data_IF_987206978868
#
_entry.id   IF_987206978868
#
_cell.length_a   1.000
_cell.length_b   1.000
_cell.length_c   1.000
_cell.angle_alpha   90.00
_cell.angle_beta   90.00
_cell.angle_gamma   90.00
#
_symmetry.space_group_name_H-M   'P 1'
#
loop_
_entity.id
_entity.type
_entity.pdbx_description
1 polymer ?
#
# COMPACT_ATOMS: atom_id res chain seq x y z
N UNK A 1 -12.99 -3.09 -5.79
CA UNK A 1 -11.67 -3.34 -5.51
C UNK A 1 -12.17 -4.10 -4.16
N UNK A 2 -11.67 -5.29 -3.86
CA UNK A 2 -12.13 -5.83 -2.40
C UNK A 2 -10.51 -6.02 -1.99
N UNK A 3 -10.71 -5.37 -0.56
CA UNK A 3 -8.97 -5.70 0.08
C UNK A 3 -9.06 -6.96 0.87
N UNK A 4 -7.94 -7.10 0.94
CA UNK A 4 -7.75 -8.38 1.91
C UNK A 4 -6.56 -7.91 2.50
N UNK A 5 -5.95 -8.43 3.75
CA UNK A 5 -4.92 -7.96 4.56
C UNK A 5 -4.41 -9.06 5.41
N UNK A 6 -2.83 -8.95 5.71
CA UNK A 6 -2.47 -10.13 6.87
C UNK A 6 -2.46 -9.44 7.78
N UNK A 7 -2.95 -9.45 9.28
CA UNK A 7 -2.74 -8.84 10.85
C UNK A 7 -1.61 -9.08 11.08
N UNK A 8 -1.12 -10.16 10.78
CA UNK A 8 0.72 -10.31 10.92
C UNK A 8 1.66 -9.18 10.36
N UNK A 9 1.56 -9.17 8.87
CA UNK A 9 2.74 -8.46 8.06
C UNK A 9 2.05 -7.05 7.73
N UNK A 10 0.81 -6.83 7.76
CA UNK A 10 0.01 -5.74 7.03
C UNK A 10 0.45 -5.50 5.35
N UNK A 11 0.79 -6.60 5.01
CA UNK A 11 0.61 -6.91 3.32
C UNK A 11 -0.79 -7.37 3.51
N UNK A 12 -0.94 -6.03 1.59
CA UNK A 12 -2.41 -6.33 1.25
C UNK A 12 -2.48 -6.98 0.09
N UNK A 13 -3.80 -7.28 -0.65
CA UNK A 13 -4.10 -7.29 -1.95
C UNK A 13 -5.51 -6.70 -2.25
N UNK A 14 -5.46 -6.32 -3.73
CA UNK A 14 -6.72 -5.59 -4.46
C UNK A 14 -8.08 -6.74 -4.88
N UNK A 15 -7.34 -7.77 -4.51
CA UNK A 15 -8.61 -8.40 -5.65
C UNK A 15 -9.45 -9.17 -4.52
N UNK A 16 -9.29 -9.25 -3.22
CA UNK A 16 -9.55 -10.08 -1.82
C UNK A 16 -8.92 -11.52 -1.79
N UNK A 17 -8.31 -11.64 -2.52
CA UNK A 17 -7.42 -12.89 -2.41
C UNK A 17 -6.57 -12.77 -1.03
N UNK A 18 -6.19 -13.64 -0.25
CA UNK A 18 -4.99 -13.83 0.66
C UNK A 18 -3.56 -13.61 0.11
N UNK A 19 -2.76 -13.34 0.76
CA UNK A 19 -1.45 -12.63 0.01
C UNK A 19 -0.90 -13.42 -0.06
N UNK A 20 -0.33 -13.77 -1.58
CA UNK A 20 0.65 -15.07 -1.69
C UNK A 20 1.37 -14.50 -2.47
N UNK A 21 2.93 -15.89 -2.75
CA UNK A 21 3.59 -15.39 -4.08
C UNK A 21 3.38 -15.38 -5.17
N UNK A 22 2.22 -15.96 -5.17
CA UNK A 22 1.51 -16.44 -7.13
C UNK A 22 0.50 -15.33 -7.28
N UNK A 23 0.29 -14.33 -6.46
CA UNK A 23 -0.42 -12.95 -6.55
C UNK A 23 -0.09 -12.20 -6.72
N UNK A 24 1.30 -11.68 -7.12
CA UNK A 24 1.94 -10.49 -6.97
C UNK A 24 1.46 -9.44 -7.68
N UNK A 25 0.87 -9.37 -8.85
CA UNK A 25 0.47 -8.06 -9.63
C UNK A 25 -0.90 -7.73 -8.65
N UNK A 26 -1.78 -9.16 -7.77
CA UNK A 26 -2.61 -8.29 -6.60
C UNK A 26 -2.58 -7.57 -5.51
N UNK A 27 -1.17 -7.61 -4.95
CA UNK A 27 -0.56 -7.15 -3.68
C UNK A 27 -0.56 -5.37 -4.06
N UNK A 28 -0.70 -4.84 -2.90
CA UNK A 28 -0.67 -3.32 -3.05
C UNK A 28 0.73 -3.08 -2.20
N UNK A 29 1.18 -1.95 -3.20
CA UNK A 29 2.15 -1.43 -2.66
C UNK A 29 1.82 0.14 -2.26
N UNK A 30 2.59 0.78 -1.37
CA UNK A 30 1.81 1.81 -0.40
C UNK A 30 3.23 2.95 -0.39
N UNK A 31 2.67 4.40 -0.70
CA UNK A 31 3.59 5.16 -1.05
C UNK A 31 3.13 6.18 0.56
N UNK A 32 4.00 6.37 1.09
CA UNK A 32 3.58 7.82 2.13
C UNK A 32 3.90 8.82 1.48
N UNK A 33 2.68 9.87 0.96
CA UNK A 33 3.13 10.86 0.80
C UNK A 33 3.69 11.82 1.55
N UNK A 34 4.44 13.11 0.97
CA UNK A 34 4.54 13.09 -0.65
C UNK A 34 5.45 12.28 -1.81
N UNK A 35 6.26 11.16 -0.24
CA UNK A 35 7.18 10.63 -1.01
C UNK A 35 6.90 9.22 -1.76
N UNK A 36 6.49 9.28 -3.19
CA UNK A 36 5.93 8.64 -4.38
C UNK A 36 6.31 7.56 -4.65
N UNK A 37 8.16 7.87 -4.09
CA UNK A 37 9.11 7.32 -4.86
C UNK A 37 9.61 5.35 -4.29
N UNK A 38 9.39 5.54 -3.19
CA UNK A 38 9.82 4.02 -2.56
C UNK A 38 8.42 3.43 -1.86
N UNK A 39 7.94 2.65 -2.34
CA UNK A 39 6.72 1.87 -2.06
C UNK A 39 7.39 0.17 -1.32
N UNK A 40 5.98 0.92 -0.22
CA UNK A 40 6.48 -0.20 0.74
C UNK A 40 5.15 -1.20 0.89
N UNK A 41 5.86 -3.00 1.03
CA UNK A 41 4.47 -3.98 0.80
C UNK A 41 3.83 -3.91 1.90
N UNK A 42 4.45 -3.80 3.35
CA UNK A 42 4.21 -4.04 4.23
C UNK A 42 4.53 -2.61 5.27
N UNK A 43 3.32 -1.79 4.93
CA UNK A 43 3.31 -0.44 5.80
C UNK A 43 3.37 -0.42 7.17
N UNK A 44 3.04 -1.12 7.78
CA UNK A 44 2.60 -1.53 9.50
C UNK A 44 3.94 -1.16 9.73
N UNK A 45 5.18 -1.48 8.91
CA UNK A 45 6.72 -1.85 10.00
C UNK A 45 6.92 0.16 9.83
N UNK A 46 6.47 1.08 8.63
CA UNK A 46 6.97 2.05 9.19
C UNK A 46 6.35 3.09 9.63
N UNK A 47 7.37 4.03 10.37
CA UNK A 47 6.91 5.24 11.47
C UNK A 47 5.92 5.90 10.58
N UNK A 48 5.00 5.71 10.59
CA UNK A 48 4.09 7.04 10.25
C UNK A 48 3.75 8.16 10.77
N UNK A 49 4.08 9.18 10.73
CA UNK A 49 3.60 10.49 11.62
C UNK A 49 2.45 10.87 10.96
N UNK A 50 2.17 12.33 12.18
CA UNK A 50 0.58 12.53 12.29
C UNK A 50 -0.21 12.77 10.98
N UNK A 51 0.64 13.26 10.01
CA UNK A 51 0.07 13.97 8.82
C UNK A 51 0.39 13.55 7.61
N UNK A 52 0.67 11.63 7.85
CA UNK A 52 1.75 10.90 6.60
C UNK A 52 -0.17 10.43 5.94
N UNK A 53 -0.34 10.24 4.73
CA UNK A 53 -1.27 9.81 4.20
C UNK A 53 -0.35 8.79 3.41
N UNK A 54 -1.06 7.66 3.34
CA UNK A 54 -0.60 6.06 2.73
C UNK A 54 -1.29 6.16 1.29
N UNK A 55 -0.94 6.20 0.23
CA UNK A 55 -1.88 5.85 -1.26
C UNK A 55 -1.10 4.44 -1.52
N UNK A 56 -2.03 3.56 -1.31
CA UNK A 56 -2.33 2.25 -2.35
C UNK A 56 -2.29 2.12 -3.71
N UNK A 57 -1.59 1.19 -4.29
CA UNK A 57 -1.56 1.24 -5.52
C UNK A 57 -1.40 -0.41 -5.67
N UNK A 58 -1.99 -1.52 -6.71
CA UNK A 58 -2.15 -2.11 -7.15
C UNK A 58 -0.63 -2.74 -7.76
N UNK A 59 0.01 -3.71 -7.14
CA UNK A 59 1.26 -4.09 -8.12
C UNK A 59 1.52 -4.19 -9.75
N UNK A 60 0.17 -4.88 -9.88
CA UNK A 60 0.26 -4.87 -11.29
C UNK A 60 0.06 -3.74 -12.31
N UNK A 61 -0.63 -2.64 -11.78
CA UNK A 61 -1.13 -1.20 -12.36
C UNK A 61 0.28 -0.38 -12.26
N UNK A 62 1.72 -0.81 -11.74
CA UNK A 62 3.21 -0.09 -11.59
C UNK A 62 3.88 -0.71 -12.85
N UNK A 63 4.41 0.09 -13.52
CA UNK A 63 5.43 -0.55 -14.52
C UNK A 63 6.59 -0.98 -14.23
N UNK A 64 6.59 -2.37 -14.31
CA UNK A 64 7.99 -3.04 -13.87
C UNK A 64 8.17 -3.62 -12.48
N UNK A 65 7.22 -3.31 -11.74
CA UNK A 65 7.20 -3.67 -10.42
C UNK A 65 6.73 -5.07 -9.96
N UNK A 66 5.81 -5.85 -10.95
CA UNK A 66 5.34 -7.23 -10.51
C UNK A 66 6.35 -7.81 -11.61
N UNK A 67 7.16 -7.35 -12.19
CA UNK A 67 8.32 -9.08 -12.53
C UNK A 67 9.75 -8.44 -11.78
N UNK A 68 9.84 -6.99 -10.87
CA UNK A 68 11.36 -7.23 -10.29
C UNK A 68 10.73 -7.58 -8.81
N UNK A 69 9.31 -7.79 -8.21
CA UNK A 69 8.68 -8.22 -7.32
C UNK A 69 9.19 -9.83 -7.23
N UNK A 70 8.69 -10.61 -8.43
CA UNK A 70 8.46 -11.95 -9.30
C UNK A 70 9.89 -12.63 -8.44
N UNK A 71 11.02 -11.62 -8.85
CA UNK A 71 12.58 -12.58 -8.73
C UNK A 71 12.93 -12.04 -7.47
N UNK A 72 12.28 -11.97 -6.18
CA UNK A 72 12.92 -11.38 -5.22
C UNK A 72 12.51 -12.67 -3.60
N UNK A 73 11.78 -13.69 -4.26
CA UNK A 73 11.23 -14.46 -3.47
C UNK A 73 10.71 -14.38 -2.12
N UNK A 74 9.73 -12.78 -2.39
CA UNK A 74 9.68 -12.20 -1.21
C UNK A 74 7.86 -13.59 -0.75
N UNK A 75 8.07 -13.71 0.70
CA UNK A 75 7.06 -14.76 1.05
C UNK A 75 5.68 -13.91 1.96
N UNK A 76 4.71 -12.94 1.36
CA UNK A 76 4.33 -12.38 2.53
C UNK A 76 3.70 -12.98 3.81
N UNK A 77 3.49 -13.54 3.85
CA UNK A 77 3.39 -15.06 5.28
C UNK A 77 4.08 -14.60 6.22
N UNK A 78 5.88 -14.39 6.03
CA UNK A 78 7.28 -14.58 6.50
C UNK A 78 7.41 -13.51 6.76
N UNK A 79 6.96 -12.34 6.28
CA UNK A 79 7.14 -10.69 6.94
C UNK A 79 6.31 -10.39 8.46
N UNK A 80 7.14 -10.74 8.86
CA UNK A 80 6.97 -10.22 10.46
C UNK A 80 6.89 -9.18 11.10
N UNK A 81 6.28 -8.02 11.72
CA UNK A 81 6.76 -7.00 12.28
C UNK A 81 8.19 -7.45 13.27
N UNK A 82 9.10 -6.58 12.87
CA UNK A 82 10.04 -6.30 13.94
C UNK A 82 11.53 -7.38 13.59
N UNK A 83 11.51 -7.31 12.08
CA UNK A 83 12.51 -8.09 11.28
C UNK A 83 12.97 -6.57 10.69
N UNK A 84 14.23 -6.37 10.73
CA UNK A 84 14.49 -5.09 10.04
C UNK A 84 14.45 -4.93 8.51
N UNK A 85 14.19 -6.07 7.61
CA UNK A 85 14.12 -6.13 6.78
C UNK A 85 12.62 -6.43 6.20
N UNK A 86 11.51 -6.53 7.15
CA UNK A 86 10.75 -6.74 6.99
C UNK A 86 9.87 -5.48 6.46
N UNK A 87 10.21 -4.57 6.01
CA UNK A 87 9.41 -3.52 5.04
C UNK A 87 9.13 -3.76 3.43
N UNK A 88 10.11 -4.62 3.11
CA UNK A 88 9.94 -5.09 1.75
C UNK A 88 9.72 -3.98 0.90
N UNK A 89 10.55 -2.78 0.24
CA UNK A 89 10.25 -1.84 -0.22
C UNK A 89 11.02 -2.06 -1.82
N UNK A 90 9.74 -1.21 -2.76
CA UNK A 90 10.38 -1.27 -4.12
C UNK A 90 10.78 0.12 -4.28
N UNK A 91 11.57 0.53 -5.58
CA UNK A 91 11.74 1.40 -5.73
C UNK A 91 11.18 1.49 -7.09
N UNK A 92 10.16 2.57 -7.69
CA UNK A 92 9.89 3.00 -9.21
C UNK A 92 10.68 3.88 -9.66
N UNK A 93 11.01 3.55 -10.51
CA UNK A 93 11.53 4.65 -11.46
C UNK A 93 11.21 5.78 -12.06
N UNK A 94 9.95 5.78 -11.47
CA UNK A 94 9.04 7.31 -12.04
C UNK A 94 7.98 7.41 -10.18
N UNK A 95 7.50 8.35 -9.64
CA UNK A 95 6.61 8.62 -9.00
C UNK A 95 5.22 8.29 -9.55
N UNK A 96 4.32 7.30 -8.51
CA UNK A 96 3.31 7.05 -8.87
C UNK A 96 1.75 8.78 -9.29
N UNK A 97 1.06 8.01 -10.06
CA UNK A 97 0.76 8.91 -10.72
C UNK A 97 -0.94 8.54 -9.59
N UNK A 98 -1.53 9.68 -9.25
CA UNK A 98 -2.63 9.83 -8.70
C UNK A 98 -4.06 9.29 -8.98
N UNK A 99 -4.16 9.05 -10.04
CA UNK A 99 -4.94 8.10 -10.59
C UNK A 99 -4.86 6.76 -10.68
N UNK A 100 -3.21 6.32 -10.49
CA UNK A 100 -3.25 4.58 -10.04
C UNK A 100 -3.40 4.67 -8.80
N UNK A 101 -3.88 5.53 -7.76
CA UNK A 101 -4.05 5.13 -6.15
C UNK A 101 -5.50 4.64 -6.65
N UNK A 102 -5.72 3.23 -5.28
CA UNK A 102 -7.00 3.12 -5.52
C UNK A 102 -6.95 2.76 -4.08
N UNK A 103 -6.32 3.19 -3.07
CA UNK A 103 -6.63 3.00 -1.35
C UNK A 103 -5.82 3.89 -0.85
N UNK A 104 -6.75 4.89 -0.42
CA UNK A 104 -5.93 5.79 0.52
C UNK A 104 -6.01 5.81 2.03
N UNK A 105 -5.24 5.64 2.94
CA UNK A 105 -5.64 5.14 4.26
C UNK A 105 -4.98 6.49 4.92
N UNK A 106 -5.29 7.18 5.74
CA UNK A 106 -5.64 8.56 6.65
C UNK A 106 -5.01 7.71 8.04
N UNK A 107 -4.31 8.69 8.62
CA UNK A 107 -4.00 8.43 10.44
C UNK A 107 -5.55 8.86 10.97
N UNK A 108 -6.37 9.32 10.87
CA UNK A 108 -7.63 9.97 11.47
C UNK A 108 -8.72 10.55 10.77
N UNK A 109 -10.02 10.36 10.53
CA UNK A 109 -10.74 11.67 10.19
C UNK A 109 -11.05 12.78 9.79
N UNK A 110 -10.55 13.30 10.09
CA UNK A 110 -10.18 14.67 9.67
C UNK A 110 -9.12 14.65 8.57
N UNK A 111 -8.05 13.75 8.57
CA UNK A 111 -7.23 13.13 7.27
C UNK A 111 -7.42 12.97 6.04
N UNK A 112 -8.37 11.97 6.84
CA UNK A 112 -9.35 10.97 5.83
C UNK A 112 -10.19 12.28 4.73
N UNK A 113 -10.91 12.96 5.39
CA UNK A 113 -11.82 14.43 4.92
C UNK A 113 -11.09 15.21 4.05
N UNK A 114 -10.37 15.44 4.44
CA UNK A 114 -9.18 16.37 3.37
C UNK A 114 -8.36 15.78 2.65
N UNK A 115 -7.98 14.15 2.26
CA UNK A 115 -7.93 13.41 1.44
C UNK A 115 -9.23 13.38 0.46
N UNK A 116 -9.99 13.21 0.83
CA UNK A 116 -11.24 12.89 0.08
C UNK A 116 -11.72 14.08 -0.78
N UNK A 117 -11.53 15.29 0.07
CA UNK A 117 -11.53 16.63 -1.16
C UNK A 117 -10.31 16.42 -2.23
N UNK A 118 -8.75 16.93 -1.56
CA UNK A 118 -7.89 16.83 -2.49
C UNK A 118 -8.34 15.74 -3.80
N UNK A 119 -8.43 14.07 -3.48
CA UNK A 119 -8.95 13.39 -4.51
C UNK A 119 -10.16 13.45 -5.05
N UNK A 120 -11.02 14.30 -5.17
CA UNK A 120 -12.41 14.76 -5.62
C UNK A 120 -12.45 14.57 -7.03
N UNK A 121 -11.33 15.65 -7.59
CA UNK A 121 -10.94 16.05 -8.82
C UNK A 121 -10.37 15.17 -9.85
N UNK A 122 -9.86 13.80 -9.23
CA UNK A 122 -9.04 13.01 -9.55
C UNK A 122 -9.81 11.55 -10.27
N UNK A 123 -9.51 11.34 -11.64
CA UNK A 123 -10.35 10.45 -12.53
C UNK A 123 -10.08 9.02 -11.57
N UNK A 124 -10.79 8.57 -11.16
CA UNK A 124 -10.67 7.01 -10.80
C UNK A 124 -11.60 6.77 -9.49
N UNK A 125 -12.14 5.43 -9.11
CA UNK A 125 -12.25 4.95 -8.05
C UNK A 125 -11.56 4.59 -7.01
N UNK A 126 -12.11 5.02 -6.01
CA UNK A 126 -11.07 4.44 -4.84
C UNK A 126 -11.49 4.21 -3.36
N UNK A 127 -10.91 3.29 -2.40
CA UNK A 127 -11.56 3.11 -1.07
C UNK A 127 -10.24 4.55 0.05
N UNK A 128 -10.88 5.08 0.80
CA UNK A 128 -10.41 5.85 1.86
C UNK A 128 -11.22 5.25 3.00
N UNK A 129 -9.67 4.85 3.75
CA UNK A 129 -9.62 4.45 4.99
C UNK A 129 -9.18 5.38 6.44
N UNK A 130 -9.01 4.83 7.45
CA UNK A 130 -8.28 5.17 8.52
C UNK A 130 -7.72 4.02 9.14
N UNK A 131 -5.97 4.62 9.16
CA UNK A 131 -4.94 3.58 9.80
C UNK A 131 -5.31 2.40 10.20
N UNK A 132 -6.40 2.91 11.71
CA UNK A 132 -6.95 2.19 12.72
C UNK A 132 -7.76 1.07 12.02
N UNK A 133 -8.43 1.43 11.46
CA UNK A 133 -9.42 0.48 10.24
C UNK A 133 -8.72 -0.97 9.74
N UNK A 134 -7.22 -0.56 9.62
CA UNK A 134 -6.35 -1.72 8.53
C UNK A 134 -5.38 -1.94 9.44
N UNK A 135 -4.71 -1.44 10.28
CA UNK A 135 -3.56 -2.10 11.00
C UNK A 135 -3.18 -1.87 12.76
N UNK A 136 -4.63 -1.82 12.90
CA UNK A 136 -4.66 -1.71 14.86
C UNK A 136 -5.97 -2.50 15.03
N UNK A 137 -5.63 -3.45 15.00
CA UNK A 137 -6.93 -4.81 16.08
C UNK A 137 -6.19 -5.24 17.27
#
# INVERSE_FOLDING_TARGET
MQLNYSLNSGFATGDGSAPTRDNVSAWIAWAPAPDATTLYLAPRAMALNDDTVLLGVPVGDLDGVADALAGRNIDPQQLSYGQPDAHATVEVASPIALEQVKVVVAKDGPTRRKAQREFAEIPGERQFHIIHEFFEQ
#
